data_IF_455978564201
#
_entry.id   IF_455978564201
#
_cell.length_a   1.000
_cell.length_b   1.000
_cell.length_c   1.000
_cell.angle_alpha   90.00
_cell.angle_beta   90.00
_cell.angle_gamma   90.00
#
_symmetry.space_group_name_H-M   'P 1'
#
loop_
_entity.id
_entity.type
_entity.pdbx_description
1 polymer ?
#
# COMPACT_ATOMS: atom_id res chain seq x y z
N UNK A 1 -12.98 -41.16 -4.48
CA UNK A 1 -12.40 -40.40 -5.46
C UNK A 1 -13.05 -39.38 -4.90
N UNK A 2 -12.29 -38.17 -3.79
CA UNK A 2 -13.44 -36.84 -3.47
C UNK A 2 -12.29 -35.90 -5.05
N UNK A 3 -13.64 -35.66 -5.83
CA UNK A 3 -13.52 -34.36 -6.60
C UNK A 3 -12.94 -33.20 -5.78
N UNK A 4 -11.83 -32.71 -5.47
CA UNK A 4 -11.31 -31.45 -4.94
C UNK A 4 -11.39 -30.67 -6.36
N UNK A 5 -12.81 -29.60 -6.05
CA UNK A 5 -12.76 -28.43 -6.89
C UNK A 5 -12.21 -27.34 -5.85
N UNK A 6 -10.55 -27.33 -6.30
CA UNK A 6 -9.91 -26.42 -5.54
C UNK A 6 -10.22 -24.81 -5.60
N UNK A 7 -11.13 -24.07 -5.23
CA UNK A 7 -10.91 -22.74 -5.20
C UNK A 7 -9.60 -21.69 -5.30
N UNK A 8 -9.76 -21.27 -6.45
CA UNK A 8 -8.52 -19.99 -6.72
C UNK A 8 -7.77 -19.46 -5.63
N UNK A 9 -8.26 -19.72 -4.11
CA UNK A 9 -7.88 -18.99 -2.90
C UNK A 9 -7.01 -20.61 -2.34
N UNK A 10 -7.61 -21.45 -2.40
CA UNK A 10 -6.78 -22.84 -2.44
C UNK A 10 -4.80 -23.00 -2.96
N UNK A 11 -5.22 -22.78 -4.26
CA UNK A 11 -4.16 -22.28 -5.31
C UNK A 11 -2.79 -21.63 -4.95
N UNK A 12 -2.93 -20.86 -3.87
CA UNK A 12 -1.88 -19.70 -3.73
C UNK A 12 -1.15 -20.13 -2.60
N UNK A 13 -2.08 -20.58 -1.59
CA UNK A 13 -1.63 -20.96 -0.33
C UNK A 13 -1.26 -22.57 -0.04
N UNK A 14 -1.23 -23.37 -1.36
CA UNK A 14 -0.62 -24.85 -0.87
C UNK A 14 0.78 -24.98 -1.44
N UNK A 15 1.57 -23.73 -1.93
CA UNK A 15 2.98 -23.86 -2.39
C UNK A 15 3.63 -22.70 -1.32
N UNK A 16 2.77 -22.28 -0.48
CA UNK A 16 3.16 -21.93 0.52
C UNK A 16 3.73 -22.70 2.15
N UNK A 17 2.60 -23.78 1.80
CA UNK A 17 2.47 -24.66 3.26
C UNK A 17 3.47 -26.02 2.92
N UNK A 18 3.65 -26.69 1.89
CA UNK A 18 4.56 -27.24 1.55
C UNK A 18 5.79 -27.08 1.59
N UNK A 19 6.34 -25.76 1.31
CA UNK A 19 8.07 -25.18 1.24
C UNK A 19 8.08 -24.77 2.51
N UNK A 20 9.50 -24.98 3.46
CA UNK A 20 10.29 -24.48 4.31
C UNK A 20 10.41 -23.01 4.21
N UNK A 21 9.86 -22.15 4.54
CA UNK A 21 10.05 -21.11 4.28
C UNK A 21 11.36 -20.41 5.03
N UNK A 22 11.95 -19.51 4.39
CA UNK A 22 13.04 -19.25 5.16
C UNK A 22 12.28 -17.86 6.13
N UNK A 23 13.08 -17.93 7.45
CA UNK A 23 12.33 -16.76 7.90
C UNK A 23 12.51 -15.26 7.30
N UNK A 24 13.71 -14.84 6.32
CA UNK A 24 13.86 -13.63 5.90
C UNK A 24 12.68 -13.40 4.83
N UNK A 25 12.32 -14.80 3.99
CA UNK A 25 11.62 -14.68 2.92
C UNK A 25 10.04 -14.30 3.44
N UNK A 26 9.61 -14.54 4.37
CA UNK A 26 8.20 -14.66 5.57
C UNK A 26 8.37 -12.83 6.19
N UNK A 27 9.42 -12.50 6.73
CA UNK A 27 9.79 -11.20 6.61
C UNK A 27 9.25 -9.94 5.66
N UNK A 28 10.00 -10.67 4.70
CA UNK A 28 9.86 -9.76 3.11
C UNK A 28 8.60 -9.73 2.67
N UNK A 29 7.89 -11.04 2.96
CA UNK A 29 6.48 -11.18 2.36
C UNK A 29 5.28 -10.46 2.91
N UNK A 30 5.24 -10.45 5.06
CA UNK A 30 4.68 -9.67 5.49
C UNK A 30 4.97 -8.34 5.57
N UNK A 31 6.18 -7.47 5.27
CA UNK A 31 6.71 -6.01 4.76
C UNK A 31 5.81 -5.90 3.11
N UNK A 32 5.69 -6.61 2.30
CA UNK A 32 5.21 -6.39 0.68
C UNK A 32 4.11 -6.55 1.06
N UNK A 33 3.24 -7.06 2.13
CA UNK A 33 1.78 -7.09 2.42
C UNK A 33 1.16 -5.55 2.87
N UNK A 34 2.53 -5.55 3.80
CA UNK A 34 1.58 -3.88 4.27
C UNK A 34 2.65 -3.00 4.23
N UNK A 35 3.40 -2.92 3.14
CA UNK A 35 3.60 -1.65 2.21
C UNK A 35 3.17 -1.07 1.39
N UNK A 36 1.90 -1.35 0.69
CA UNK A 36 0.97 -1.11 -0.30
C UNK A 36 0.02 -0.53 0.71
N UNK A 37 -0.26 -1.06 1.73
CA UNK A 37 -1.45 -0.13 2.36
C UNK A 37 -0.79 0.99 3.27
N UNK A 38 0.84 0.75 3.57
CA UNK A 38 1.47 2.44 4.20
C UNK A 38 0.86 3.34 3.42
N UNK A 39 0.90 3.28 2.27
CA UNK A 39 0.76 4.49 1.30
C UNK A 39 -0.41 4.75 1.37
N UNK A 40 -1.68 4.06 1.07
CA UNK A 40 -3.03 4.19 1.36
C UNK A 40 -3.44 4.58 2.16
N UNK A 41 -2.80 4.56 3.64
CA UNK A 41 -2.90 4.96 4.88
C UNK A 41 -2.87 6.76 4.97
N UNK A 42 -2.49 7.17 3.94
CA UNK A 42 -2.65 8.44 4.03
C UNK A 42 -4.17 9.01 3.40
N UNK A 43 -4.30 8.87 2.58
CA UNK A 43 -5.74 9.10 1.99
C UNK A 43 -6.76 9.18 3.05
N UNK A 44 -6.58 8.12 4.18
CA UNK A 44 -7.27 7.98 5.22
C UNK A 44 -7.77 8.94 5.96
N UNK A 45 -6.08 8.72 6.68
CA UNK A 45 -5.52 9.45 7.81
C UNK A 45 -5.82 11.08 7.41
N UNK A 46 -5.96 11.56 6.31
CA UNK A 46 -5.89 13.34 5.66
C UNK A 46 -7.15 13.64 6.24
N UNK A 47 -8.43 12.80 6.76
CA UNK A 47 -9.66 13.41 7.78
C UNK A 47 -9.29 13.16 8.74
N UNK A 48 -8.49 13.09 9.73
CA UNK A 48 -7.95 13.38 11.07
C UNK A 48 -7.58 14.47 11.45
N UNK A 49 -8.10 15.49 13.18
CA UNK A 49 -8.25 16.47 12.69
C UNK A 49 -6.50 17.56 13.17
N UNK A 50 -5.69 16.48 13.58
CA UNK A 50 -4.32 16.65 13.70
C UNK A 50 -3.40 15.59 14.15
N UNK A 51 -1.85 16.11 14.07
CA UNK A 51 -1.26 15.03 14.24
C UNK A 51 -1.32 13.79 15.14
N UNK A 52 -1.95 14.26 16.16
CA UNK A 52 -1.45 13.27 17.83
C UNK A 52 -2.46 12.92 17.47
N UNK A 53 -3.70 13.37 17.22
CA UNK A 53 -5.17 12.09 16.92
C UNK A 53 -5.00 10.44 15.43
N UNK A 54 -4.07 11.07 14.41
CA UNK A 54 -3.43 10.66 13.51
C UNK A 54 -2.77 9.35 13.57
N UNK A 55 -1.55 9.67 15.06
CA UNK A 55 -0.45 8.83 15.74
C UNK A 55 -0.81 7.62 16.45
N UNK A 56 -2.17 8.59 17.84
CA UNK A 56 -3.07 7.59 18.11
C UNK A 56 -4.32 6.83 18.14
N UNK A 57 -4.51 6.96 16.44
CA UNK A 57 -5.46 6.41 15.76
C UNK A 57 -4.77 4.98 15.46
N UNK A 58 -3.68 5.30 14.68
CA UNK A 58 -2.95 4.61 13.90
C UNK A 58 -2.28 3.91 15.01
N UNK A 59 -1.64 3.79 15.75
CA UNK A 59 -0.78 3.17 16.73
C UNK A 59 -1.90 1.96 17.54
N UNK A 60 -2.88 2.72 17.82
CA UNK A 60 -3.51 1.77 18.75
C UNK A 60 -4.87 1.35 18.21
N UNK A 61 -5.25 1.82 17.06
CA UNK A 61 -6.13 1.38 16.03
C UNK A 61 -5.48 0.09 15.01
N UNK A 62 -4.62 0.34 14.80
CA UNK A 62 -3.89 -0.58 13.86
C UNK A 62 -2.88 -1.75 14.03
N UNK A 63 -1.82 -1.66 15.04
CA UNK A 63 -1.04 -2.26 15.81
C UNK A 63 -0.92 -3.50 16.08
N UNK A 64 -2.45 -3.11 17.37
CA UNK A 64 -2.91 -4.42 18.64
C UNK A 64 -3.70 -4.84 17.98
N UNK A 65 -4.94 -4.54 16.93
CA UNK A 65 -5.49 -5.09 16.05
C UNK A 65 -5.23 -6.23 15.06
N UNK A 66 -3.94 -5.50 14.87
CA UNK A 66 -3.22 -6.08 13.43
C UNK A 66 -2.48 -7.50 14.22
N UNK A 67 -1.78 -7.25 15.33
CA UNK A 67 -1.02 -8.34 16.22
C UNK A 67 -1.95 -9.54 16.35
N UNK A 68 -3.00 -9.15 17.10
CA UNK A 68 -3.87 -10.04 17.49
C UNK A 68 -4.49 -10.62 16.40
N UNK A 69 -4.83 -10.26 15.13
CA UNK A 69 -5.20 -10.96 14.00
C UNK A 69 -4.39 -12.09 13.51
N UNK A 70 -3.21 -11.35 13.43
CA UNK A 70 -2.25 -12.02 12.93
C UNK A 70 -1.87 -13.47 13.89
N UNK A 71 -1.63 -13.40 15.04
CA UNK A 71 -1.89 -14.21 15.83
C UNK A 71 -3.27 -15.14 16.06
N UNK A 72 -4.12 -14.94 16.07
CA UNK A 72 -5.42 -15.72 15.63
C UNK A 72 -5.44 -16.27 14.68
N UNK A 73 -5.03 -16.11 13.46
CA UNK A 73 -4.57 -16.48 11.93
C UNK A 73 -3.65 -17.26 12.35
N UNK A 74 -2.51 -17.55 12.56
CA UNK A 74 -1.68 -18.44 12.88
C UNK A 74 -2.17 -19.49 13.68
N UNK A 75 -2.65 -19.29 14.71
CA UNK A 75 -3.19 -20.01 15.18
C UNK A 75 -4.46 -21.26 14.95
N UNK A 76 -5.37 -20.45 14.02
CA UNK A 76 -6.34 -21.27 13.50
C UNK A 76 -6.01 -22.06 12.25
N UNK A 77 -4.85 -21.49 11.60
CA UNK A 77 -4.36 -22.10 10.25
C UNK A 77 -3.73 -23.77 10.94
N UNK A 78 -3.16 -23.75 12.02
CA UNK A 78 -2.57 -24.32 12.28
C UNK A 78 -2.95 -25.57 13.33
N UNK A 79 -4.48 -25.31 13.98
CA UNK A 79 -5.56 -26.38 14.23
C UNK A 79 -5.99 -27.06 13.10
N UNK A 80 -6.68 -25.92 12.61
CA UNK A 80 -7.70 -26.44 10.97
C UNK A 80 -6.88 -26.90 9.94
N UNK A 81 -5.14 -27.23 9.98
CA UNK A 81 -4.35 -27.43 8.51
C UNK A 81 -5.32 -26.58 7.41
N UNK A 82 -6.08 -25.65 7.40
CA UNK A 82 -6.48 -24.69 6.93
C UNK A 82 -6.34 -23.37 7.16
N UNK A 83 -6.34 -22.62 5.67
CA UNK A 83 -5.86 -20.94 6.11
C UNK A 83 -7.66 -20.34 5.89
N UNK A 84 -8.46 -20.66 5.19
CA UNK A 84 -9.69 -20.31 4.28
C UNK A 84 -10.40 -19.75 6.02
N UNK A 85 -10.57 -18.97 6.67
CA UNK A 85 -11.53 -18.99 7.66
C UNK A 85 -13.04 -19.27 7.41
N UNK A 86 -13.30 -18.92 6.10
CA UNK A 86 -14.39 -19.98 6.32
C UNK A 86 -14.80 -21.03 6.04
N UNK A 87 -14.44 -22.14 5.66
CA UNK A 87 -13.86 -23.52 5.76
C UNK A 87 -13.36 -23.60 7.51
N UNK A 88 -13.29 -23.19 8.02
CA UNK A 88 -12.73 -23.28 9.27
C UNK A 88 -13.44 -22.52 10.80
N UNK A 89 -14.11 -21.98 9.91
CA UNK A 89 -15.57 -21.50 11.07
C UNK A 89 -16.48 -22.73 10.81
N UNK A 90 -16.87 -23.22 9.23
CA UNK A 90 -17.88 -24.17 8.78
C UNK A 90 -17.62 -25.41 9.53
N UNK A 91 -16.24 -26.05 10.28
CA UNK A 91 -15.90 -27.03 10.45
C UNK A 91 -15.84 -27.15 12.07
N UNK A 92 -16.08 -25.78 12.60
CA UNK A 92 -16.34 -25.59 13.88
C UNK A 92 -17.69 -25.30 14.14
N UNK A 93 -18.55 -25.24 12.92
CA UNK A 93 -20.14 -25.51 13.52
C UNK A 93 -20.98 -24.37 13.05
N UNK A 94 -20.10 -23.31 12.91
CA UNK A 94 -20.52 -21.88 12.63
C UNK A 94 -20.46 -21.12 11.16
N UNK A 95 -20.39 -22.17 10.59
CA UNK A 95 -20.70 -21.24 8.79
C UNK A 95 -21.60 -19.81 8.48
N UNK A 96 -22.76 -19.76 8.99
CA UNK A 96 -23.00 -18.95 8.73
C UNK A 96 -22.50 -17.68 9.60
N UNK A 97 -21.71 -17.52 10.43
CA UNK A 97 -21.45 -16.71 11.04
C UNK A 97 -19.54 -16.31 10.13
N UNK A 98 -18.92 -17.22 9.78
CA UNK A 98 -18.04 -17.42 9.02
C UNK A 98 -18.00 -16.90 7.91
N UNK A 99 -19.47 -16.82 7.09
CA UNK A 99 -19.81 -16.55 5.75
C UNK A 99 -19.83 -14.78 6.36
N UNK A 100 -20.89 -14.76 7.02
CA UNK A 100 -20.93 -12.98 7.11
C UNK A 100 -19.92 -12.17 7.71
N UNK A 101 -18.81 -13.22 8.47
CA UNK A 101 -17.62 -11.83 8.56
C UNK A 101 -16.72 -11.64 7.44
N UNK A 102 -16.38 -12.89 6.66
CA UNK A 102 -16.22 -12.67 5.53
C UNK A 102 -16.45 -11.89 4.25
N UNK A 103 -17.91 -11.69 4.59
CA UNK A 103 -18.14 -11.19 3.20
C UNK A 103 -18.62 -9.58 3.83
N UNK A 104 -18.69 -9.07 5.21
CA UNK A 104 -18.16 -7.62 5.92
C UNK A 104 -17.20 -7.35 5.70
N UNK A 105 -15.38 -8.31 5.95
CA UNK A 105 -14.75 -7.94 5.94
C UNK A 105 -14.03 -7.69 4.66
N UNK A 106 -14.50 -8.09 3.37
CA UNK A 106 -14.33 -7.84 2.12
C UNK A 106 -15.05 -6.67 1.79
N UNK A 107 -16.34 -6.59 1.96
CA UNK A 107 -17.09 -5.26 1.86
C UNK A 107 -16.63 -4.08 2.04
N UNK A 108 -15.67 -3.78 3.37
CA UNK A 108 -15.39 -2.71 4.18
C UNK A 108 -13.69 -2.38 3.06
N UNK A 109 -12.54 -3.64 2.92
CA UNK A 109 -11.86 -3.39 3.06
C UNK A 109 -12.12 -2.78 1.04
N UNK A 110 -12.70 -3.73 0.34
CA UNK A 110 -12.97 -3.21 -1.50
C UNK A 110 -13.07 -1.79 -1.35
N UNK A 111 -14.20 -1.48 -0.43
CA UNK A 111 -14.86 -0.06 -0.50
C UNK A 111 -13.55 1.12 -0.21
N UNK A 112 -12.56 0.72 1.10
CA UNK A 112 -11.70 1.44 0.78
C UNK A 112 -10.94 1.46 -0.21
N UNK A 113 -10.29 0.60 -0.88
CA UNK A 113 -9.34 0.49 -1.75
C UNK A 113 -9.99 1.02 -2.76
N UNK A 114 -11.11 0.52 -3.36
CA UNK A 114 -12.22 1.58 -4.62
C UNK A 114 -11.54 3.21 -4.07
N UNK A 115 -11.77 3.28 -3.07
CA UNK A 115 -12.09 4.79 -3.07
C UNK A 115 -10.54 5.66 -2.73
N UNK A 116 -9.52 4.62 -2.52
CA UNK A 116 -7.96 5.12 -2.71
C UNK A 116 -7.33 4.97 -3.96
N UNK A 117 -7.78 3.96 -4.66
CA UNK A 117 -8.23 3.77 -6.19
C UNK A 117 -8.31 5.06 -6.84
N UNK A 118 -9.71 5.01 -6.55
CA UNK A 118 -10.00 6.40 -7.70
C UNK A 118 -9.38 7.76 -7.74
N UNK A 119 -9.40 7.49 -6.32
CA UNK A 119 -8.60 9.04 -5.67
C UNK A 119 -7.28 9.32 -6.63
N UNK A 120 -6.37 8.06 -6.49
CA UNK A 120 -5.22 8.27 -7.42
C UNK A 120 -4.97 8.64 -8.63
N UNK A 121 -5.99 8.24 -9.15
CA UNK A 121 -5.64 7.95 -10.68
C UNK A 121 -6.50 9.07 -11.13
N UNK A 122 -7.63 9.98 -10.44
CA UNK A 122 -7.89 11.43 -10.71
C UNK A 122 -6.71 12.14 -10.43
N UNK A 123 -6.61 12.12 -9.61
CA UNK A 123 -5.11 13.20 -9.18
C UNK A 123 -3.94 12.96 -10.07
N UNK A 124 -3.61 11.80 -10.29
CA UNK A 124 -2.67 11.04 -11.15
C UNK A 124 -2.70 11.85 -12.77
N UNK A 125 -3.94 11.62 -13.29
CA UNK A 125 -4.32 11.74 -14.90
C UNK A 125 -5.03 13.22 -14.87
N UNK A 126 -5.27 14.12 -13.45
CA UNK A 126 -5.45 15.15 -13.08
C UNK A 126 -7.22 15.22 -13.62
N UNK A 127 -7.82 15.06 -13.50
CA UNK A 127 -9.35 14.10 -13.73
C UNK A 127 -9.98 15.18 -13.05
N UNK A 128 -11.18 16.08 -13.19
CA UNK A 128 -11.99 16.61 -12.47
C UNK A 128 -12.80 15.62 -11.23
N UNK A 129 -12.72 16.42 -10.30
CA UNK A 129 -13.54 15.61 -9.43
C UNK A 129 -14.75 15.36 -9.69
N UNK A 130 -15.71 15.49 -10.27
CA UNK A 130 -17.00 15.34 -10.76
C UNK A 130 -16.75 13.87 -11.48
N UNK A 131 -16.07 13.50 -11.92
CA UNK A 131 -15.78 12.45 -12.94
C UNK A 131 -15.49 11.12 -11.65
N UNK A 132 -15.09 11.49 -10.78
CA UNK A 132 -14.37 10.56 -9.73
C UNK A 132 -15.55 8.84 -9.81
N UNK A 133 -16.54 9.19 -9.55
CA UNK A 133 -17.51 8.28 -9.79
C UNK A 133 -17.22 7.12 -10.74
N UNK A 134 -17.21 7.90 -11.85
CA UNK A 134 -16.72 6.99 -13.91
C UNK A 134 -15.51 6.12 -13.18
N UNK A 135 -14.17 6.82 -12.67
CA UNK A 135 -13.32 6.58 -12.58
C UNK A 135 -13.07 5.48 -11.26
N UNK A 136 -13.95 5.46 -10.57
CA UNK A 136 -14.22 4.05 -9.35
C UNK A 136 -14.71 2.91 -9.87
N UNK A 137 -15.86 3.30 -10.70
CA UNK A 137 -15.98 2.13 -11.77
C UNK A 137 -15.28 1.50 -12.48
N UNK A 138 -14.79 2.32 -13.34
CA UNK A 138 -13.44 1.58 -14.28
C UNK A 138 -12.31 1.26 -13.08
N UNK A 139 -11.96 1.74 -12.18
CA UNK A 139 -11.25 0.84 -11.58
C UNK A 139 -11.27 -0.31 -11.19
N UNK A 140 -13.01 -0.33 -10.50
CA UNK A 140 -13.30 -1.58 -10.00
C UNK A 140 -14.03 -2.79 -10.89
N UNK A 141 -13.63 -2.54 -11.78
CA UNK A 141 -14.21 -3.37 -13.17
C UNK A 141 -12.75 -4.01 -13.92
N UNK A 142 -11.51 -3.02 -13.99
CA UNK A 142 -10.18 -3.70 -14.21
C UNK A 142 -9.65 -4.79 -13.13
N UNK A 143 -10.07 -4.07 -11.70
CA UNK A 143 -9.47 -4.84 -10.50
C UNK A 143 -10.56 -6.54 -10.79
N UNK A 144 -11.72 -6.15 -10.91
CA UNK A 144 -12.29 -7.47 -11.33
C UNK A 144 -12.31 -8.63 -12.47
N UNK A 145 -11.98 -7.85 -13.17
CA UNK A 145 -11.17 -8.61 -14.54
C UNK A 145 -9.94 -9.43 -14.05
N UNK A 146 -8.59 -8.74 -13.73
CA UNK A 146 -7.44 -8.63 -13.17
C UNK A 146 -7.57 -9.97 -12.18
N UNK A 147 -9.07 -10.05 -11.34
CA UNK A 147 -9.41 -10.89 -10.44
C UNK A 147 -9.23 -11.93 -11.20
N UNK A 148 -10.65 -12.14 -11.96
CA UNK A 148 -10.87 -13.25 -12.77
C UNK A 148 -10.15 -14.07 -13.86
N UNK A 149 -9.04 -13.18 -14.24
CA UNK A 149 -7.75 -13.74 -15.31
C UNK A 149 -7.06 -14.42 -14.03
N UNK A 150 -6.85 -14.44 -13.16
CA UNK A 150 -6.30 -15.49 -12.04
C UNK A 150 -4.90 -14.88 -11.69
N UNK A 151 -4.95 -13.32 -11.28
CA UNK A 151 -3.96 -12.75 -10.85
C UNK A 151 -3.41 -13.22 -9.25
N UNK A 152 -4.59 -13.83 -8.94
CA UNK A 152 -4.67 -14.19 -7.21
C UNK A 152 -3.13 -15.32 -7.04
N UNK A 153 -2.74 -16.37 -8.50
CA UNK A 153 -2.24 -16.74 -8.51
C UNK A 153 -1.01 -16.73 -8.48
N UNK A 154 -0.23 -15.48 -8.65
CA UNK A 154 0.68 -14.58 -8.59
C UNK A 154 0.92 -13.87 -7.43
N UNK A 155 0.14 -13.63 -6.15
CA UNK A 155 0.06 -12.53 -5.42
C UNK A 155 1.39 -12.31 -5.15
N UNK A 156 2.71 -13.49 -4.27
CA UNK A 156 3.24 -13.30 -3.93
C UNK A 156 4.41 -12.71 -4.83
N UNK A 157 4.29 -12.42 -6.44
CA UNK A 157 5.23 -12.05 -7.20
C UNK A 157 4.48 -10.39 -7.28
N UNK A 158 3.34 -10.95 -7.08
CA UNK A 158 2.61 -8.83 -7.77
C UNK A 158 3.09 -8.35 -6.52
N UNK A 159 2.76 -8.76 -5.00
CA UNK A 159 3.56 -7.96 -4.27
C UNK A 159 4.35 -7.78 -4.35
N UNK A 160 5.47 -8.45 -4.26
CA UNK A 160 6.80 -7.68 -4.72
C UNK A 160 7.03 -7.10 -5.50
N UNK A 161 6.42 -7.38 -6.40
CA UNK A 161 6.51 -6.49 -7.69
C UNK A 161 5.83 -4.56 -7.52
N UNK A 162 4.65 -4.84 -6.56
CA UNK A 162 4.27 -3.16 -6.17
C UNK A 162 5.18 -2.93 -5.32
N UNK A 163 5.66 -3.83 -4.21
CA UNK A 163 6.68 -3.29 -3.11
C UNK A 163 8.12 -2.73 -3.71
N UNK A 164 8.51 -3.24 -4.98
CA UNK A 164 9.40 -2.29 -5.64
C UNK A 164 9.21 -0.91 -6.02
N UNK A 165 8.01 -0.59 -6.11
CA UNK A 165 7.42 0.47 -6.62
C UNK A 165 7.18 1.55 -5.83
N UNK A 166 6.37 0.79 -4.91
CA UNK A 166 5.83 1.34 -3.63
C UNK A 166 6.86 2.14 -2.41
N UNK A 167 7.60 1.19 -2.41
CA UNK A 167 9.05 1.41 -1.38
C UNK A 167 9.61 2.67 -1.60
N UNK A 168 10.23 2.72 -3.01
CA UNK A 168 10.82 4.27 -3.16
C UNK A 168 10.41 5.68 -2.97
N UNK A 169 8.78 5.42 -3.03
CA UNK A 169 7.71 6.37 -2.55
C UNK A 169 7.90 6.99 -1.23
N UNK A 170 8.37 6.18 -0.25
CA UNK A 170 8.26 6.23 0.96
C UNK A 170 9.49 7.08 1.31
N UNK A 171 10.49 6.38 0.47
CA UNK A 171 11.67 6.61 1.00
C UNK A 171 12.15 8.09 0.46
N UNK A 172 11.52 8.65 -0.66
CA UNK A 172 11.22 10.28 -1.20
C UNK A 172 10.14 10.51 -0.43
N UNK A 173 9.10 10.51 0.16
CA UNK A 173 8.45 11.03 1.37
C UNK A 173 8.76 11.69 2.67
N UNK A 174 9.99 10.26 2.73
CA UNK A 174 10.69 10.61 4.35
C UNK A 174 11.71 11.74 4.41
N UNK A 175 12.77 11.47 3.13
CA UNK A 175 13.41 12.72 2.70
C UNK A 175 12.88 14.05 2.73
N UNK A 176 11.82 14.27 1.94
CA UNK A 176 11.12 15.47 1.60
C UNK A 176 10.92 16.00 2.93
N UNK A 177 9.90 15.34 3.55
CA UNK A 177 9.56 15.97 5.17
C UNK A 177 10.66 15.95 6.02
N UNK A 178 10.66 14.68 6.37
CA UNK A 178 11.52 14.74 7.43
C UNK A 178 12.81 15.36 7.56
N UNK A 179 13.50 15.04 6.43
CA UNK A 179 15.14 15.43 6.54
C UNK A 179 15.38 17.02 6.01
N UNK A 180 14.33 17.36 4.70
CA UNK A 180 14.69 18.72 4.06
C UNK A 180 13.91 19.68 4.10
N UNK A 181 12.10 18.94 4.98
CA UNK A 181 11.21 19.95 5.54
C UNK A 181 11.49 20.10 7.19
N UNK A 182 12.60 19.05 7.61
CA UNK A 182 12.30 19.02 9.47
C UNK A 182 11.29 19.35 9.81
N UNK A 183 10.38 18.04 8.96
CA UNK A 183 9.07 17.69 9.78
C UNK A 183 7.56 18.74 10.00
N UNK A 184 8.54 19.98 9.32
CA UNK A 184 7.55 21.38 9.51
C UNK A 184 6.42 21.08 8.06
N UNK A 185 5.07 21.09 8.29
CA UNK A 185 3.72 21.26 7.36
C UNK A 185 4.25 21.91 6.39
N UNK A 186 4.47 23.73 6.86
CA UNK A 186 4.46 24.63 6.09
C UNK A 186 5.66 24.49 5.12
N UNK A 187 6.69 23.77 5.31
CA UNK A 187 7.98 23.67 4.67
C UNK A 187 7.30 22.77 3.36
N UNK A 188 5.96 22.26 3.00
CA UNK A 188 5.77 21.44 2.06
C UNK A 188 4.57 22.16 1.23
N UNK A 189 5.30 22.74 -0.29
CA UNK A 189 4.02 23.37 -0.76
C UNK A 189 3.58 22.38 -2.52
N UNK A 190 2.13 22.47 -2.83
CA UNK A 190 2.08 21.97 -4.09
C UNK A 190 2.47 22.42 -5.36
N UNK A 191 3.34 21.43 -6.24
CA UNK A 191 4.24 22.15 -6.79
C UNK A 191 2.97 22.23 -8.52
N UNK A 192 3.28 23.32 -9.04
CA UNK A 192 2.12 23.07 -10.27
C UNK A 192 2.58 22.46 -11.31
N UNK A 193 2.20 21.20 -11.43
CA UNK A 193 2.65 19.95 -12.52
C UNK A 193 2.91 18.98 -11.84
N UNK A 194 4.09 18.42 -12.39
CA UNK A 194 4.85 17.43 -12.22
C UNK A 194 5.86 17.67 -11.42
N UNK A 195 6.61 16.72 -10.13
CA UNK A 195 7.73 16.81 -9.70
C UNK A 195 8.73 16.02 -10.56
N UNK A 196 9.44 16.10 -11.80
CA UNK A 196 10.13 15.54 -12.66
C UNK A 196 11.42 14.62 -11.41
N UNK A 197 11.94 15.65 -10.48
CA UNK A 197 12.66 15.42 -9.72
C UNK A 197 12.43 14.02 -9.22
N UNK A 198 11.75 14.08 -8.24
CA UNK A 198 10.86 13.26 -7.74
C UNK A 198 10.88 11.92 -8.42
N UNK A 199 10.18 11.95 -9.54
CA UNK A 199 9.26 10.54 -10.72
C UNK A 199 10.94 10.34 -11.12
N UNK A 200 11.73 10.23 -11.66
CA UNK A 200 12.87 10.50 -11.72
C UNK A 200 14.00 9.74 -10.93
N UNK A 201 13.88 9.78 -9.71
CA UNK A 201 14.22 9.54 -8.51
C UNK A 201 14.28 8.02 -8.47
N UNK A 202 12.33 8.26 -8.20
CA UNK A 202 11.55 7.44 -7.89
C UNK A 202 11.74 5.66 -8.92
N UNK A 203 11.97 6.56 -10.49
CA UNK A 203 12.13 5.35 -11.05
C UNK A 203 13.63 4.57 -10.73
N UNK A 204 14.58 5.55 -10.89
CA UNK A 204 15.90 4.91 -10.28
C UNK A 204 15.91 4.47 -9.22
N UNK A 205 15.34 4.26 -8.69
CA UNK A 205 15.34 3.72 -6.92
C UNK A 205 14.44 2.56 -7.42
N UNK A 206 13.70 2.65 -7.70
CA UNK A 206 12.78 1.06 -7.96
C UNK A 206 13.60 0.17 -8.90
N UNK A 207 14.36 0.92 -9.91
CA UNK A 207 15.15 -0.01 -10.74
C UNK A 207 16.58 -0.58 -10.11
N UNK A 208 17.27 0.32 -8.87
CA UNK A 208 17.86 -0.57 -8.33
C UNK A 208 17.71 -1.22 -7.03
N UNK A 209 16.28 -0.85 -6.66
CA UNK A 209 16.28 -2.32 -5.75
C UNK A 209 16.01 -3.34 -6.37
N UNK A 210 14.94 -3.18 -7.49
CA UNK A 210 14.49 -4.66 -8.10
C UNK A 210 16.11 -5.14 -8.72
N UNK A 211 17.15 -4.62 -8.98
CA UNK A 211 18.54 -5.26 -9.49
C UNK A 211 19.01 -5.95 -8.04
N UNK A 212 19.13 -5.13 -7.09
CA UNK A 212 19.65 -6.05 -5.47
C UNK A 212 18.79 -6.98 -5.35
N UNK A 213 17.39 -6.79 -6.07
CA UNK A 213 16.11 -7.80 -5.09
C UNK A 213 15.83 -7.96 -3.48
N UNK A 214 15.84 -6.77 -3.12
CA UNK A 214 15.42 -6.59 -1.82
C UNK A 214 14.75 -5.35 -1.85
N UNK A 215 13.31 -5.43 -1.99
CA UNK A 215 12.04 -4.14 -1.79
C UNK A 215 12.95 -3.16 -0.97
N UNK A 216 12.76 -3.54 0.10
CA UNK A 216 12.71 -2.11 1.32
C UNK A 216 14.14 -1.30 1.11
N UNK A 217 15.20 -2.18 0.63
CA UNK A 217 15.98 -1.19 -0.16
C UNK A 217 15.86 0.09 -0.71
N UNK A 218 14.53 -0.17 -1.56
CA UNK A 218 14.37 0.86 -2.71
C UNK A 218 13.85 2.28 -1.46
N UNK A 219 13.11 2.28 -0.25
CA UNK A 219 13.19 3.45 0.67
C UNK A 219 14.39 3.76 0.88
N UNK A 220 16.10 3.05 1.05
CA UNK A 220 16.80 3.92 1.39
C UNK A 220 17.75 4.34 0.09
N UNK A 221 17.42 4.11 -0.93
CA UNK A 221 18.08 3.96 -2.20
C UNK A 221 17.37 5.77 -2.62
N UNK A 222 15.98 5.41 -2.75
CA UNK A 222 15.32 6.70 -3.12
C UNK A 222 15.31 7.83 -1.96
N UNK A 223 15.50 7.66 -0.93
CA UNK A 223 16.18 8.45 -0.02
C UNK A 223 17.33 9.20 -0.04
N UNK A 224 18.45 8.57 -0.37
CA UNK A 224 19.59 9.29 -0.21
C UNK A 224 19.49 9.21 -2.04
N UNK A 225 19.37 8.98 -3.15
CA UNK A 225 19.40 9.41 -4.26
C UNK A 225 18.63 11.04 -4.16
N UNK A 226 17.54 10.86 -3.74
CA UNK A 226 16.51 12.08 -3.22
C UNK A 226 17.59 13.62 -2.87
N UNK A 227 18.20 12.76 -1.82
CA UNK A 227 18.54 14.28 -1.07
C UNK A 227 19.57 14.47 -2.14
N UNK A 228 20.70 13.95 -2.72
CA UNK A 228 21.85 14.58 -3.77
C UNK A 228 21.24 14.98 -4.54
N UNK A 229 20.38 14.65 -5.41
CA UNK A 229 19.87 15.30 -6.83
C UNK A 229 19.09 16.82 -6.13
N UNK A 230 18.45 16.86 -5.04
CA UNK A 230 17.82 17.73 -3.81
C UNK A 230 19.19 18.89 -4.02
N UNK A 231 20.21 18.77 -3.82
CA UNK A 231 21.08 19.36 -3.20
C UNK A 231 21.92 19.80 -4.68
N UNK A 232 21.66 19.50 -5.71
CA UNK A 232 22.42 20.10 -6.74
C UNK A 232 21.92 20.83 -7.92
N UNK A 233 19.79 20.40 -7.58
CA UNK A 233 18.73 20.72 -8.27
C UNK A 233 17.70 20.96 -7.45
N UNK A 234 17.42 21.86 -6.45
CA UNK A 234 16.46 22.33 -5.55
C UNK A 234 15.33 22.20 -6.64
N UNK A 235 14.24 21.15 -6.29
CA UNK A 235 12.86 21.29 -6.84
C UNK A 235 12.48 22.31 -6.64
N UNK A 236 11.33 23.14 -7.33
CA UNK A 236 10.68 24.63 -7.74
C UNK A 236 10.07 24.72 -6.55
N UNK A 237 9.66 23.08 -5.94
CA UNK A 237 8.86 23.75 -4.77
C UNK A 237 9.88 24.59 -3.65
N UNK A 238 10.82 24.77 -3.61
CA UNK A 238 11.77 25.21 -2.70
C UNK A 238 12.11 27.15 -3.22
N UNK A 239 11.88 26.61 -4.29
CA UNK A 239 12.20 28.36 -4.77
C UNK A 239 11.37 29.63 -4.18
N UNK A 240 10.37 29.37 -3.21
CA UNK A 240 9.81 30.04 -2.75
C UNK A 240 11.00 31.11 -2.01
N UNK A 241 10.45 32.54 -2.25
CA UNK A 241 11.67 33.06 -1.91
C UNK A 241 11.49 33.28 -0.19
N UNK A 242 12.45 33.88 0.55
CA UNK A 242 12.29 34.02 1.97
C UNK A 242 11.41 34.50 2.78
N UNK A 243 10.00 35.27 2.38
CA UNK A 243 9.05 35.47 2.77
C UNK A 243 7.99 34.50 2.90
N UNK A 244 7.94 33.43 2.43
CA UNK A 244 6.92 32.39 2.50
C UNK A 244 5.58 32.63 1.89
N UNK A 245 5.32 33.71 1.16
CA UNK A 245 4.67 34.17 0.35
C UNK A 245 4.32 33.30 -1.03
N UNK A 246 3.14 32.80 -0.76
CA UNK A 246 2.77 31.56 -2.56
C UNK A 246 2.32 32.93 -3.36
N UNK A 247 3.24 32.57 -4.50
CA UNK A 247 2.81 34.04 -5.71
C UNK A 247 1.22 33.59 -6.02
N UNK A 248 0.60 34.50 -6.20
CA UNK A 248 -0.96 34.59 -6.42
C UNK A 248 -0.94 34.28 -7.74
N UNK A 249 -1.44 32.56 -8.06
CA UNK A 249 -1.16 32.76 -9.75
C UNK A 249 -2.16 33.32 -10.66
N UNK A 250 -2.14 34.85 -11.25
CA UNK A 250 -2.91 35.58 -12.25
C UNK A 250 -3.60 34.52 -12.80
N UNK A 251 -5.08 34.51 -13.03
CA UNK A 251 -6.08 33.56 -13.32
C UNK A 251 -5.36 33.34 -15.20
#
# INVERSE_FOLDING_TARGET
TRSTTVTGVQTCALPILNQTMTFLKGVSLSFNFYAVGTISAMDITRFQKNRRETVRSTVWGVLPLGIITLIIGVVLTKIADNYDISIVLSDVGIPIFGVTCLILATWTTNSTNAYSAALDVTMALKIPDNRRREVTIVVGVIGTLMGAFGILNHVESFLSFLSFLVCPIGGLMFADYWIIGKGKPMSWHALPGYNWVGIVTWAISAALAYAVKIEYAGIIFAAVIYLIVERFKPSASRKLDGDGTVPETSN
#
